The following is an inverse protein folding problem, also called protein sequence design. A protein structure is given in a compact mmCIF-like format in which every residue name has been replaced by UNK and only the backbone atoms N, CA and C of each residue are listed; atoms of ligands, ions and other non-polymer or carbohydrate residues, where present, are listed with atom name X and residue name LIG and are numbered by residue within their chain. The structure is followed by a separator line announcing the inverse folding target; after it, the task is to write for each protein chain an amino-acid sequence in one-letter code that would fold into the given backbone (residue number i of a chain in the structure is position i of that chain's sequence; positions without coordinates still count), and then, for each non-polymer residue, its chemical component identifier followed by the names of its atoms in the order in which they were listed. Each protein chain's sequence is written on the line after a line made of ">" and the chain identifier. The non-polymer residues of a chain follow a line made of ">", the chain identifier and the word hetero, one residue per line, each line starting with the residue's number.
data_IF_660401204233
#
_entry.id   IF_660401204233
#
_cell.length_a   1.000
_cell.length_b   1.000
_cell.length_c   1.000
_cell.angle_alpha   90.00
_cell.angle_beta   90.00
_cell.angle_gamma   90.00
#
_symmetry.space_group_name_H-M   'P 1'
#
loop_
_entity.id
_entity.type
_entity.pdbx_description
1 polymer ?
#
# COMPACT_ATOMS: atom_id res chain seq x y z
N UNK A 1 -10.01 -5.72 30.21
CA UNK A 1 -9.84 -4.07 29.55
C UNK A 1 -9.78 -4.48 28.02
N UNK A 2 -10.80 -4.11 27.54
CA UNK A 2 -10.99 -4.20 25.95
C UNK A 2 -9.78 -3.09 24.85
N UNK A 3 -8.75 -4.13 24.35
CA UNK A 3 -7.87 -2.84 23.87
C UNK A 3 -8.38 -2.10 22.83
N UNK A 4 -8.57 -0.86 23.01
CA UNK A 4 -9.34 -0.22 22.06
C UNK A 4 -8.00 -0.36 21.21
N UNK A 5 -8.88 -1.11 19.56
CA UNK A 5 -8.02 -1.60 18.02
C UNK A 5 -7.56 0.15 18.12
N UNK A 6 -5.90 -0.12 18.38
CA UNK A 6 -4.84 1.21 17.86
C UNK A 6 -5.03 1.56 16.19
N UNK A 7 -6.20 2.84 15.33
CA UNK A 7 -6.20 2.75 14.00
C UNK A 7 -4.58 2.13 13.57
N UNK A 8 -4.83 2.17 12.47
CA UNK A 8 -3.46 0.78 11.75
C UNK A 8 -1.92 1.80 11.31
N UNK A 9 -2.29 3.07 11.01
CA UNK A 9 -1.19 4.07 10.70
C UNK A 9 -0.80 4.29 12.03
N UNK A 10 -0.95 4.47 13.32
CA UNK A 10 -0.93 4.90 14.42
C UNK A 10 -0.03 3.43 14.92
N UNK A 11 -0.62 2.16 14.84
CA UNK A 11 0.24 0.98 14.84
C UNK A 11 1.82 0.93 14.73
N UNK A 12 1.91 1.26 13.14
CA UNK A 12 2.91 1.43 12.20
C UNK A 12 3.60 2.21 12.16
N UNK A 13 3.26 3.50 12.47
CA UNK A 13 4.16 4.35 13.50
C UNK A 13 4.61 4.32 14.68
N UNK A 14 3.96 3.47 15.75
CA UNK A 14 4.19 3.21 16.76
C UNK A 14 5.75 1.92 17.16
N UNK A 15 5.71 0.97 15.68
CA UNK A 15 6.12 -0.21 15.42
C UNK A 15 7.51 0.34 15.05
N UNK A 16 7.33 1.21 14.15
CA UNK A 16 8.77 2.14 13.38
C UNK A 16 9.66 2.55 14.49
N UNK A 17 9.12 3.45 15.41
CA UNK A 17 9.70 4.22 16.20
C UNK A 17 10.31 3.34 17.20
N UNK A 18 9.70 2.64 17.73
CA UNK A 18 10.47 1.58 18.82
C UNK A 18 11.04 0.39 18.03
N UNK A 19 11.41 0.42 16.90
CA UNK A 19 12.67 -0.58 16.24
C UNK A 19 13.67 0.50 15.92
N UNK A 20 13.75 2.00 15.59
CA UNK A 20 14.24 2.77 15.39
C UNK A 20 14.21 4.65 15.99
N UNK A 21 15.32 5.12 16.73
CA UNK A 21 15.18 6.64 17.00
C UNK A 21 15.08 7.36 15.70
N UNK A 22 15.64 6.83 14.45
CA UNK A 22 15.39 7.53 13.24
C UNK A 22 13.97 7.45 12.69
N UNK A 23 13.40 6.37 12.60
CA UNK A 23 12.14 6.99 12.43
C UNK A 23 11.12 6.89 13.62
N UNK A 24 11.35 7.08 14.92
CA UNK A 24 10.59 7.74 15.80
C UNK A 24 10.69 9.47 15.39
N UNK A 25 11.79 9.90 15.05
CA UNK A 25 11.94 11.54 14.07
C UNK A 25 11.19 11.62 13.04
N UNK A 26 10.81 10.75 12.07
CA UNK A 26 10.46 10.93 10.45
C UNK A 26 8.72 10.71 11.08
N UNK A 27 8.25 10.15 12.34
CA UNK A 27 6.68 9.99 12.55
C UNK A 27 6.08 11.81 12.81
N UNK A 28 4.74 11.67 12.27
CA UNK A 28 4.21 12.65 12.09
C UNK A 28 3.16 12.34 14.13
N UNK A 29 3.06 14.11 14.27
CA UNK A 29 2.19 13.82 15.42
C UNK A 29 0.93 13.46 15.40
N UNK A 30 0.42 12.73 15.94
CA UNK A 30 -0.69 11.93 15.98
C UNK A 30 -1.75 12.65 15.84
N UNK A 31 -2.15 14.10 16.20
CA UNK A 31 -2.95 15.14 15.14
C UNK A 31 -2.92 15.12 13.80
N UNK A 32 -1.58 15.00 13.38
CA UNK A 32 -1.51 15.64 11.67
C UNK A 32 -1.47 14.04 10.86
N UNK A 33 -1.93 12.72 11.51
CA UNK A 33 -1.83 11.39 10.79
C UNK A 33 -3.29 11.30 10.32
N UNK A 34 -3.14 10.72 8.83
CA UNK A 34 -4.04 10.41 8.49
C UNK A 34 -4.44 9.38 8.48
N UNK A 35 -5.97 9.31 9.21
CA UNK A 35 -6.30 7.75 9.82
C UNK A 35 -6.92 6.63 8.72
N UNK A 36 -7.39 7.48 7.93
CA UNK A 36 -8.39 6.64 6.83
C UNK A 36 -6.58 5.37 6.24
N UNK A 37 -7.61 4.02 6.25
CA UNK A 37 -7.32 2.86 5.99
C UNK A 37 -7.66 2.63 4.49
N UNK A 38 -6.56 2.33 3.92
CA UNK A 38 -6.82 2.26 2.31
C UNK A 38 -6.91 0.83 1.69
N UNK A 39 -6.13 -0.20 1.83
CA UNK A 39 -6.18 -1.52 1.22
C UNK A 39 -6.24 -2.52 2.39
N UNK A 40 -5.61 -2.76 3.35
CA UNK A 40 -5.73 -3.64 4.15
C UNK A 40 -6.76 -3.84 4.78
N UNK A 41 -7.78 -2.90 4.87
CA UNK A 41 -9.24 -3.11 4.63
C UNK A 41 -9.83 -4.11 3.58
N UNK A 42 -9.50 -4.16 2.33
CA UNK A 42 -9.80 -5.01 1.38
C UNK A 42 -9.16 -6.16 1.65
N UNK A 43 -7.74 -6.14 1.29
CA UNK A 43 -7.24 -7.80 1.72
C UNK A 43 -7.57 -8.68 3.03
N UNK A 44 -7.79 -7.90 3.98
CA UNK A 44 -8.11 -8.37 5.41
C UNK A 44 -7.69 -9.60 5.65
N UNK A 45 -8.38 -10.18 6.63
CA UNK A 45 -8.07 -11.41 7.51
C UNK A 45 -6.57 -10.92 8.04
N UNK A 46 -5.66 -12.54 8.11
CA UNK A 46 -4.25 -12.07 8.65
C UNK A 46 -3.37 -11.21 7.56
N UNK A 47 -3.79 -10.79 6.48
CA UNK A 47 -2.73 -9.96 5.70
C UNK A 47 -2.84 -8.17 6.38
N UNK A 48 -4.30 -8.43 6.54
CA UNK A 48 -4.31 -6.78 6.59
C UNK A 48 -3.51 -5.84 7.40
N UNK A 49 -2.42 -6.34 8.31
CA UNK A 49 -1.53 -5.15 9.05
C UNK A 49 -0.50 -4.89 8.00
N UNK A 50 -0.47 -6.52 7.15
CA UNK A 50 1.13 -6.43 6.19
C UNK A 50 1.11 -5.65 4.98
N UNK A 51 -0.37 -5.84 4.25
CA UNK A 51 -0.62 -5.03 3.05
C UNK A 51 -0.41 -3.48 3.80
N UNK A 52 -1.29 -2.99 4.55
CA UNK A 52 -1.21 -2.03 5.25
C UNK A 52 0.16 -0.83 5.35
N UNK A 53 0.86 -1.98 6.07
CA UNK A 53 2.32 -1.25 6.41
C UNK A 53 3.24 -0.98 4.66
N UNK A 54 2.99 -2.20 3.76
CA UNK A 54 3.88 -2.37 2.56
C UNK A 54 3.09 -1.07 1.86
N UNK A 55 1.88 -0.67 1.82
CA UNK A 55 1.06 0.34 1.50
C UNK A 55 1.83 1.83 2.19
N UNK A 56 1.76 2.22 2.93
CA UNK A 56 2.53 3.26 4.17
C UNK A 56 3.91 3.39 3.08
N UNK A 57 4.78 2.04 3.24
CA UNK A 57 5.97 2.57 2.70
C UNK A 57 5.91 2.75 1.23
N UNK A 58 4.91 2.02 0.52
CA UNK A 58 4.69 3.02 -1.27
C UNK A 58 4.40 4.29 -1.24
N UNK A 59 3.76 4.97 0.01
CA UNK A 59 3.15 6.02 -0.14
C UNK A 59 4.71 7.16 0.58
N UNK A 60 5.30 6.60 1.27
CA UNK A 60 6.66 7.23 1.60
C UNK A 60 7.38 7.72 0.56
N UNK A 61 7.67 6.45 -0.21
CA UNK A 61 8.52 6.31 -1.33
C UNK A 61 7.75 7.35 -2.76
N UNK A 62 6.45 7.47 -3.29
CA UNK A 62 5.99 8.16 -3.68
C UNK A 62 5.05 9.21 -3.84
N UNK A 63 4.65 9.41 -3.07
CA UNK A 63 3.77 10.48 -1.85
C UNK A 63 4.07 11.50 -1.54
N UNK A 64 3.42 12.78 -2.00
CA UNK A 64 4.00 13.99 -1.14
C UNK A 64 4.63 14.06 0.66
N UNK A 65 3.33 12.95 0.71
CA UNK A 65 4.07 12.63 2.28
C UNK A 65 3.08 11.16 2.51
N UNK A 66 4.16 10.27 3.43
CA UNK A 66 3.17 9.52 3.87
C UNK A 66 2.10 9.56 4.93
N UNK A 67 0.69 8.93 5.37
CA UNK A 67 -0.22 9.26 5.94
C UNK A 67 0.44 9.25 7.81
N UNK A 68 1.58 8.93 8.13
CA UNK A 68 1.86 8.61 9.25
C UNK A 68 3.48 9.28 9.37
N UNK A 69 4.08 9.37 8.65
CA UNK A 69 5.56 9.90 8.08
C UNK A 69 5.89 11.23 6.90
N UNK A 70 6.55 12.18 7.82
CA UNK A 70 6.94 13.04 7.41
C UNK A 70 8.71 12.91 7.18
N UNK A 71 9.29 12.40 6.28
CA UNK A 71 10.49 11.73 6.45
C UNK A 71 11.57 13.34 6.03
N UNK A 72 12.14 13.72 6.58
CA UNK A 72 13.32 15.18 6.45
C UNK A 72 13.72 15.70 5.29
N UNK A 73 14.32 14.68 4.74
CA UNK A 73 14.74 14.50 3.09
C UNK A 73 14.42 13.13 2.16
N UNK A 74 14.80 13.08 0.98
CA UNK A 74 14.38 11.87 0.33
C UNK A 74 14.99 10.82 0.33
N UNK A 75 15.98 11.10 0.99
CA UNK A 75 17.06 9.99 1.20
C UNK A 75 16.63 8.98 2.26
N UNK A 76 16.14 9.84 3.78
CA UNK A 76 16.04 9.24 4.76
C UNK A 76 14.30 8.45 4.19
N UNK A 77 13.78 9.46 3.28
CA UNK A 77 12.31 8.57 2.78
C UNK A 77 12.50 7.33 2.04
N UNK A 78 13.67 7.26 1.23
CA UNK A 78 13.66 5.75 0.96
C UNK A 78 14.10 5.02 1.77
N UNK A 79 15.02 4.61 2.46
CA UNK A 79 15.42 3.64 3.36
C UNK A 79 14.23 3.87 4.84
N UNK A 80 13.18 4.41 4.88
CA UNK A 80 12.15 4.47 5.96
C UNK A 80 11.02 3.73 4.86
N UNK A 81 10.85 4.20 3.81
CA UNK A 81 9.90 3.04 2.91
C UNK A 81 10.41 1.91 2.67
N UNK A 82 11.77 1.59 2.55
CA UNK A 82 12.30 0.23 2.41
C UNK A 82 12.34 -0.34 3.55
N UNK A 83 12.32 -0.30 4.75
CA UNK A 83 11.88 -0.35 5.69
C UNK A 83 10.17 -0.71 6.39
N UNK A 84 9.65 0.04 6.19
CA UNK A 84 8.28 -0.71 5.83
C UNK A 84 7.72 -1.35 5.32
N UNK A 85 8.46 -1.55 3.81
CA UNK A 85 8.46 -2.61 2.91
C UNK A 85 8.52 -3.51 3.42
N UNK A 86 9.56 -3.75 4.26
CA UNK A 86 10.33 -5.09 4.24
C UNK A 86 9.40 -5.56 6.26
N UNK A 87 9.17 -5.33 6.59
CA UNK A 87 8.47 -4.82 7.96
C UNK A 87 6.83 -5.59 7.75
N UNK A 88 6.29 -4.94 6.55
CA UNK A 88 5.28 -5.12 6.04
C UNK A 88 5.13 -6.73 5.62
N UNK A 89 6.34 -7.11 4.88
CA UNK A 89 6.49 -8.35 4.12
C UNK A 89 6.46 -9.11 4.95
N UNK A 90 7.29 -8.79 6.23
CA UNK A 90 7.67 -10.00 7.53
C UNK A 90 6.42 -10.48 7.90
N UNK A 91 5.32 -9.49 8.18
CA UNK A 91 3.94 -9.39 8.41
C UNK A 91 2.98 -10.80 8.11
N UNK A 92 2.97 -10.16 6.56
CA UNK A 92 2.28 -11.56 5.55
C UNK A 92 3.09 -12.59 5.57
N UNK A 93 4.19 -12.55 5.59
CA UNK A 93 4.81 -13.94 5.71
C UNK A 93 4.47 -14.83 6.92
N UNK A 94 3.87 -14.35 8.02
CA UNK A 94 3.68 -14.74 9.34
C UNK A 94 2.28 -15.28 8.90
N UNK A 95 1.23 -15.09 7.64
CA UNK A 95 0.50 -15.54 7.68
C UNK A 95 0.74 -17.46 6.65
N UNK A 96 2.42 -17.40 5.91
CA UNK A 96 2.48 -18.70 5.40
C UNK A 96 1.75 -18.63 4.07
N UNK A 97 1.30 -17.24 3.11
CA UNK A 97 0.87 -17.41 1.95
C UNK A 97 1.80 -16.97 1.27
N UNK A 98 2.73 -17.68 0.26
CA UNK A 98 3.47 -17.69 -0.44
C UNK A 98 2.78 -16.36 -1.82
N UNK A 99 2.01 -17.23 -2.25
CA UNK A 99 0.75 -16.71 -3.57
C UNK A 99 0.83 -15.09 -3.09
N UNK A 100 0.41 -14.79 -1.94
CA UNK A 100 0.07 -13.59 -1.51
C UNK A 100 1.49 -12.61 -1.89
N UNK A 101 2.39 -13.26 -1.21
CA UNK A 101 3.43 -12.37 -1.67
C UNK A 101 4.40 -11.78 -2.86
N UNK A 102 4.04 -13.59 -3.65
CA UNK A 102 4.23 -13.09 -5.07
C UNK A 102 3.16 -12.00 -5.49
N UNK A 103 2.00 -11.73 -5.45
CA UNK A 103 0.92 -10.37 -5.78
C UNK A 103 1.08 -10.00 -5.27
N UNK A 104 1.60 -9.46 -3.83
CA UNK A 104 2.43 -8.36 -3.53
C UNK A 104 3.91 -7.45 -4.16
N UNK A 105 4.83 -8.42 -4.00
CA UNK A 105 5.84 -8.30 -5.20
C UNK A 105 5.73 -7.81 -6.64
N UNK A 106 4.97 -8.06 -7.07
CA UNK A 106 4.72 -8.13 -8.09
C UNK A 106 4.15 -6.80 -8.33
N UNK A 107 3.05 -6.39 -7.69
CA UNK A 107 2.46 -5.00 -7.52
C UNK A 107 3.57 -3.77 -7.48
N UNK A 108 4.65 -4.06 -6.19
CA UNK A 108 5.09 -2.67 -6.14
C UNK A 108 5.84 -2.34 -7.37
N UNK A 109 6.39 -3.87 -7.63
CA UNK A 109 7.31 -3.35 -9.07
C UNK A 109 6.63 -2.57 -9.66
N UNK A 110 5.28 -3.36 -10.33
CA UNK A 110 4.78 -2.43 -11.76
C UNK A 110 4.26 -1.38 -10.97
N UNK A 111 3.64 -0.97 -9.86
CA UNK A 111 3.03 0.54 -9.12
C UNK A 111 4.57 1.68 -9.36
N UNK A 112 5.74 1.05 -8.92
CA UNK A 112 6.98 1.77 -9.69
C UNK A 112 6.99 1.77 -10.75
N UNK A 113 6.73 1.04 -11.37
CA UNK A 113 7.49 1.06 -12.99
C UNK A 113 5.93 2.13 -13.75
N UNK A 114 5.03 2.27 -13.47
CA UNK A 114 3.98 3.30 -13.63
C UNK A 114 4.54 4.27 -13.08
N UNK A 115 4.61 5.09 -12.06
CA UNK A 115 4.95 6.06 -11.60
C UNK A 115 6.23 6.89 -11.97
N UNK A 116 7.50 5.72 -12.42
CA UNK A 116 7.96 5.87 -13.30
C UNK A 116 7.79 6.62 -15.29
N UNK A 117 7.06 5.62 -15.10
CA UNK A 117 7.49 5.64 -17.03
C UNK A 117 5.81 6.49 -17.60
N UNK A 118 4.91 6.17 -16.74
CA UNK A 118 3.51 6.35 -17.33
C UNK A 118 2.84 7.85 -16.77
N UNK A 119 2.48 8.16 -18.19
CA UNK A 119 1.40 9.86 -18.04
C UNK A 119 0.70 9.82 -17.27
N UNK A 120 0.03 9.04 -17.06
CA UNK A 120 -1.15 8.41 -16.21
C UNK A 120 -1.07 7.17 -15.59
N UNK A 121 -0.31 6.95 -14.11
CA UNK A 121 0.04 6.13 -13.66
C UNK A 121 -1.97 5.32 -12.76
N UNK A 122 -1.31 3.95 -13.00
CA UNK A 122 -2.38 3.03 -12.94
C UNK A 122 -2.28 2.26 -11.31
N UNK A 123 -1.46 2.69 -10.62
CA UNK A 123 -1.30 2.31 -9.57
C UNK A 123 -2.99 2.07 -8.06
N UNK A 124 -3.43 3.00 -8.34
CA UNK A 124 -4.53 3.44 -7.52
C UNK A 124 -5.40 1.92 -7.44
N UNK A 125 -5.31 1.75 -8.76
CA UNK A 125 -6.00 0.45 -9.81
C UNK A 125 -5.52 -0.44 -9.25
N UNK A 126 -3.82 -0.82 -9.80
CA UNK A 126 -3.13 -2.19 -9.09
C UNK A 126 -3.45 -2.54 -7.79
N UNK A 127 -3.53 -1.66 -6.53
CA UNK A 127 -3.25 -1.70 -5.33
C UNK A 127 -4.45 -2.58 -5.01
N UNK A 128 -5.70 -1.78 -5.70
CA UNK A 128 -7.02 -2.34 -5.31
C UNK A 128 -7.23 -3.43 -5.66
N UNK A 129 -7.09 -4.15 -6.92
CA UNK A 129 -7.19 -5.26 -7.69
C UNK A 129 -6.31 -6.46 -6.83
N UNK A 130 -5.41 -6.01 -6.43
CA UNK A 130 -4.31 -6.67 -5.80
C UNK A 130 -4.96 -7.06 -4.08
N UNK A 131 -5.50 -6.42 -3.38
CA UNK A 131 -6.63 -6.48 -2.35
C UNK A 131 -7.49 -7.55 -2.78
N UNK A 132 -8.37 -7.31 -3.87
CA UNK A 132 -9.38 -7.82 -4.27
C UNK A 132 -8.92 -9.48 -4.17
N UNK A 133 -8.24 -9.82 -5.01
CA UNK A 133 -7.63 -10.71 -5.38
C UNK A 133 -7.03 -11.39 -4.18
N UNK A 134 -6.32 -10.74 -3.57
CA UNK A 134 -5.80 -11.26 -1.91
C UNK A 134 -7.25 -11.85 -1.35
N UNK A 135 -8.28 -11.24 -0.86
CA UNK A 135 -9.43 -11.39 -0.44
C UNK A 135 -10.70 -12.68 -0.58
N UNK A 136 -10.29 -12.52 -1.85
CA UNK A 136 -10.83 -13.61 -2.81
C UNK A 136 -10.80 -14.68 -2.95
N UNK A 137 -11.82 -15.35 -4.44
CA UNK A 137 -11.25 -16.24 -5.22
C UNK A 137 -9.78 -15.77 -5.74
N UNK A 138 -8.50 -16.64 -6.07
CA UNK A 138 -7.73 -16.73 -6.85
C UNK A 138 -7.46 -17.09 -8.33
N UNK A 139 -7.89 -16.69 -9.09
CA UNK A 139 -8.22 -16.48 -10.37
C UNK A 139 -7.14 -16.01 -11.39
N UNK A 140 -7.20 -16.15 -12.85
CA UNK A 140 -5.82 -16.08 -13.47
C UNK A 140 -6.08 -14.39 -13.89
N UNK A 141 -7.17 -13.39 -13.69
CA UNK A 141 -7.53 -12.61 -13.79
C UNK A 141 -6.90 -11.15 -13.77
N UNK A 142 -6.38 -10.96 -12.43
CA UNK A 142 -5.23 -10.26 -11.94
C UNK A 142 -4.18 -10.53 -13.06
N UNK A 143 -3.74 -11.56 -12.64
CA UNK A 143 -2.04 -11.92 -13.54
C UNK A 143 -2.24 -11.19 -14.81
N UNK A 144 -3.37 -11.81 -15.77
CA UNK A 144 -3.80 -11.47 -17.30
C UNK A 144 -3.85 -9.76 -17.58
N UNK A 145 -4.48 -9.26 -16.41
CA UNK A 145 -4.75 -7.61 -16.36
C UNK A 145 -3.28 -7.03 -15.72
N UNK A 146 -1.94 -7.74 -15.43
CA UNK A 146 -0.79 -7.14 -14.82
C UNK A 146 -0.23 -7.18 -16.84
N UNK A 147 -0.35 -8.72 -16.80
CA UNK A 147 0.38 -9.03 -18.25
C UNK A 147 0.00 -7.87 -19.75
N UNK A 148 -1.23 -7.41 -19.38
CA UNK A 148 -1.55 -6.39 -20.34
C UNK A 148 -2.00 -5.11 -20.11
N UNK A 149 -1.06 -4.89 -19.08
CA UNK A 149 -0.77 -3.40 -18.21
C UNK A 149 0.60 -3.43 -18.30
N UNK A 150 1.54 -4.12 -18.94
CA UNK A 150 2.98 -3.87 -19.14
C UNK A 150 3.04 -3.99 -21.03
N UNK A 151 1.92 -4.48 -21.30
CA UNK A 151 1.78 -4.45 -22.48
C UNK A 151 1.50 -2.87 -23.14
N UNK A 152 0.98 -2.17 -21.97
CA UNK A 152 0.42 -1.01 -22.26
C UNK A 152 -0.79 -0.67 -22.36
N UNK A 153 -1.98 -2.25 -22.28
CA UNK A 153 -3.00 -1.71 -22.25
C UNK A 153 -3.85 -1.74 -20.38
N UNK A 154 -4.28 -1.01 -20.41
CA UNK A 154 -4.93 -0.86 -18.48
C UNK A 154 -6.42 -1.04 -19.11
N UNK A 155 -7.04 -1.47 -20.16
CA UNK A 155 -8.64 -1.44 -19.62
C UNK A 155 -9.02 -3.16 -18.90
N UNK A 156 -8.03 -4.20 -18.97
CA UNK A 156 -8.41 -5.44 -18.52
C UNK A 156 -8.65 -4.89 -16.88
N UNK A 157 -7.51 -4.04 -16.80
CA UNK A 157 -7.11 -4.10 -14.69
C UNK A 157 -8.47 -3.33 -14.54
N UNK A 158 -8.65 -1.57 -15.44
CA UNK A 158 -10.10 -0.87 -15.00
C UNK A 158 -10.87 -1.81 -15.03
N UNK A 159 -11.42 -2.78 -15.81
CA UNK A 159 -12.76 -3.57 -15.78
C UNK A 159 -12.62 -4.32 -14.18
N UNK A 160 -11.13 -4.38 -13.44
CA UNK A 160 -11.16 -5.00 -11.86
C UNK A 160 -11.95 -4.14 -10.94
N UNK A 161 -12.36 -3.10 -11.08
CA UNK A 161 -12.28 -1.72 -10.19
C UNK A 161 -13.57 -0.89 -10.76
N UNK A 162 -13.67 -1.76 -11.37
CA UNK A 162 -15.03 -0.72 -12.25
C UNK A 162 -16.54 -0.27 -11.25
N UNK A 163 -16.42 -1.01 -10.09
CA UNK A 163 -17.90 -1.07 -9.02
C UNK A 163 -17.64 -0.10 -8.63
N UNK A 164 -18.85 0.72 -8.06
CA UNK A 164 -19.19 1.49 -6.94
C UNK A 164 -18.31 1.62 -5.49
N UNK A 165 -17.95 0.07 -4.84
CA UNK A 165 -16.70 0.29 -3.93
C UNK A 165 -15.76 0.39 -3.90
N UNK A 166 -15.15 0.97 -5.23
CA UNK A 166 -14.20 1.26 -5.94
C UNK A 166 -13.54 2.67 -5.46
N UNK A 167 -15.00 3.52 -5.64
CA UNK A 167 -14.92 4.78 -5.58
C UNK A 167 -13.77 5.51 -4.48
N UNK A 168 -14.59 4.73 -3.32
CA UNK A 168 -13.84 5.26 -2.10
C UNK A 168 -12.17 5.14 -1.95
N UNK A 169 -11.16 3.92 -1.80
CA UNK A 169 -10.06 3.45 -1.65
C UNK A 169 -9.48 4.25 -2.65
N UNK A 170 -9.77 4.26 -4.48
CA UNK A 170 -9.30 4.97 -5.52
C UNK A 170 -8.91 6.91 -5.30
N UNK A 171 -10.20 7.20 -4.88
CA UNK A 171 -10.21 8.70 -4.18
C UNK A 171 -9.35 8.84 -3.31
N UNK A 172 -9.32 8.09 -1.94
CA UNK A 172 -8.12 7.79 -1.10
C UNK A 172 -6.89 8.23 -1.46
N UNK A 173 -6.57 7.04 -2.49
CA UNK A 173 -5.58 7.10 -2.82
C UNK A 173 -4.96 8.45 -3.75
N UNK A 174 -5.25 8.98 -4.77
CA UNK A 174 -5.30 9.73 -5.73
C UNK A 174 -5.01 11.25 -4.78
N UNK A 175 -5.73 11.66 -3.66
CA UNK A 175 -5.67 12.57 -2.69
C UNK A 175 -4.58 12.19 -2.26
N UNK A 176 -4.14 11.39 -1.80
CA UNK A 176 -2.88 11.01 -1.00
C UNK A 176 -1.55 11.25 -1.79
N UNK A 177 -1.48 11.02 -3.09
CA UNK A 177 -0.53 11.07 -4.28
C UNK A 177 -0.52 12.80 -4.50
N UNK A 178 -1.74 13.25 -4.63
CA UNK A 178 -1.25 14.79 -5.29
C UNK A 178 -2.21 14.69 -6.56
N UNK A 179 -2.49 13.89 -6.84
CA UNK A 179 -3.13 13.26 -8.40
C UNK A 179 -5.01 13.99 -8.16
N UNK A 180 -5.12 14.62 -7.54
CA UNK A 180 -6.52 15.11 -7.04
C UNK A 180 -6.85 16.35 -7.84
#
# INVERSE_FOLDING_TARGET
>A
MARVALEPVNLIVERAAAASAVWARSALPAADREPAHAFGRVAGGDLADGVETIYEGFLVHHAPRGRGFAAPDREQGLLLGDYLYATGLVQVTAAGDVEAIAALSDLVTLAAAQRAEAERPADAELWLATCRHLAGPRDDRLPASRDALRAGDRAPLDALVADDEAQAPLALHRRLMGDA
#
